data_IF_966003918046
#
_entry.id   IF_966003918046
#
_cell.length_a   1.000
_cell.length_b   1.000
_cell.length_c   1.000
_cell.angle_alpha   90.00
_cell.angle_beta   90.00
_cell.angle_gamma   90.00
#
_symmetry.space_group_name_H-M   'P 1'
#
loop_
_entity.id
_entity.type
_entity.pdbx_description
1 polymer ?
#
# COMPACT_ATOMS: atom_id res chain seq x y z
N UNK A 1 -37.47 -47.64 -24.69
CA UNK A 1 -36.38 -47.42 -25.44
C UNK A 1 -35.95 -46.11 -26.08
N UNK A 2 -36.71 -45.58 -26.96
CA UNK A 2 -37.31 -44.16 -27.49
C UNK A 2 -37.03 -43.16 -26.68
N UNK A 3 -37.48 -43.82 -25.12
CA UNK A 3 -38.25 -41.91 -24.23
C UNK A 3 -36.89 -42.10 -23.52
N UNK A 4 -35.92 -42.72 -23.13
CA UNK A 4 -34.55 -43.08 -22.50
C UNK A 4 -33.86 -42.85 -23.53
N UNK A 5 -33.41 -42.68 -24.81
CA UNK A 5 -32.56 -41.93 -25.72
C UNK A 5 -32.96 -40.54 -25.57
N UNK A 6 -33.68 -39.96 -25.71
CA UNK A 6 -33.94 -38.67 -25.83
C UNK A 6 -33.91 -37.98 -24.36
N UNK A 7 -34.45 -38.68 -22.92
CA UNK A 7 -34.15 -38.55 -21.78
C UNK A 7 -32.35 -38.41 -21.82
N UNK A 8 -31.24 -39.29 -22.40
CA UNK A 8 -30.06 -38.81 -22.22
C UNK A 8 -29.54 -37.63 -23.23
N UNK A 9 -30.26 -37.50 -24.64
CA UNK A 9 -29.96 -36.56 -25.12
C UNK A 9 -30.12 -35.43 -24.80
N UNK A 10 -31.36 -34.66 -24.05
CA UNK A 10 -31.64 -33.65 -23.35
C UNK A 10 -30.76 -33.20 -21.75
N UNK A 11 -30.34 -34.29 -21.09
CA UNK A 11 -28.76 -34.66 -20.49
C UNK A 11 -27.78 -33.41 -20.77
N UNK A 12 -27.39 -34.08 -21.87
CA UNK A 12 -26.42 -33.62 -22.66
C UNK A 12 -25.79 -32.59 -23.42
N UNK A 13 -27.06 -32.31 -23.62
CA UNK A 13 -27.55 -30.61 -24.24
C UNK A 13 -27.47 -29.65 -22.77
N UNK A 14 -28.15 -30.08 -21.81
CA UNK A 14 -27.91 -29.05 -20.62
C UNK A 14 -26.87 -29.02 -19.72
N UNK A 15 -25.84 -30.49 -20.21
CA UNK A 15 -24.08 -30.44 -19.73
C UNK A 15 -23.17 -29.48 -20.59
N UNK A 16 -23.54 -29.38 -22.01
CA UNK A 16 -23.20 -28.17 -22.83
C UNK A 16 -22.77 -26.56 -22.84
N UNK A 17 -23.94 -26.11 -21.72
CA UNK A 17 -24.35 -24.63 -21.52
C UNK A 17 -23.70 -24.48 -20.26
N UNK A 18 -22.73 -24.86 -19.48
CA UNK A 18 -22.22 -24.08 -18.64
C UNK A 18 -20.60 -24.26 -19.04
N UNK A 19 -20.08 -23.82 -19.90
CA UNK A 19 -18.95 -22.68 -20.25
C UNK A 19 -18.79 -21.61 -19.46
N UNK A 20 -18.48 -21.59 -18.63
CA UNK A 20 -18.22 -20.19 -17.79
C UNK A 20 -18.00 -19.39 -18.58
N UNK A 21 -18.50 -17.96 -18.74
CA UNK A 21 -18.15 -17.10 -19.40
C UNK A 21 -17.51 -16.78 -18.69
N UNK A 22 -15.79 -16.08 -19.54
CA UNK A 22 -14.62 -16.14 -18.80
C UNK A 22 -14.76 -14.35 -18.81
N UNK A 23 -14.80 -13.94 -17.80
CA UNK A 23 -14.85 -12.84 -17.32
C UNK A 23 -13.96 -11.42 -17.13
N UNK A 24 -13.89 -10.68 -17.70
CA UNK A 24 -12.20 -10.20 -17.78
C UNK A 24 -12.33 -9.17 -17.14
N UNK A 25 -11.32 -8.72 -16.06
CA UNK A 25 -11.38 -8.18 -14.92
C UNK A 25 -10.77 -6.56 -15.60
N UNK A 26 -10.60 -5.39 -15.48
CA UNK A 26 -9.63 -4.65 -15.88
C UNK A 26 -8.88 -4.01 -14.47
N UNK A 27 -7.96 -3.92 -13.64
CA UNK A 27 -7.95 -3.39 -12.82
C UNK A 27 -6.46 -2.18 -13.35
N UNK A 28 -6.72 -1.29 -12.48
CA UNK A 28 -5.90 -0.01 -12.74
C UNK A 28 -5.00 -0.15 -11.30
N UNK A 29 -3.57 -0.57 -11.42
CA UNK A 29 -2.92 -0.54 -10.05
C UNK A 29 -1.85 1.02 -10.58
N UNK A 30 -1.61 2.12 -9.40
CA UNK A 30 -1.14 3.16 -9.17
C UNK A 30 -0.24 2.71 -7.99
N UNK A 31 1.12 2.87 -8.46
CA UNK A 31 2.14 3.28 -7.12
C UNK A 31 2.44 4.12 -7.10
N UNK A 32 3.30 5.01 -5.92
CA UNK A 32 4.00 5.79 -5.63
C UNK A 32 4.71 5.71 -5.06
N UNK A 33 6.01 5.97 -4.73
CA UNK A 33 7.27 5.89 -4.41
C UNK A 33 8.33 6.61 -4.25
N UNK A 34 9.17 6.97 -2.93
CA UNK A 34 10.44 8.01 -2.83
C UNK A 34 9.50 9.52 -2.79
N UNK A 35 8.17 9.78 -2.27
CA UNK A 35 7.87 10.96 -1.90
C UNK A 35 8.15 11.88 -1.25
N UNK A 36 8.93 11.18 -0.29
CA UNK A 36 9.77 12.34 0.54
C UNK A 36 9.21 13.21 0.86
N UNK A 37 7.73 13.18 1.79
CA UNK A 37 7.18 14.50 1.84
C UNK A 37 6.57 15.18 1.30
N UNK A 38 6.79 15.29 -0.21
CA UNK A 38 5.99 15.97 -1.24
C UNK A 38 4.50 15.60 -1.61
N UNK A 39 3.81 16.54 -0.45
CA UNK A 39 2.47 15.87 -0.32
C UNK A 39 1.86 17.55 -1.32
N UNK A 40 1.86 18.67 -1.05
CA UNK A 40 1.78 19.67 -1.20
C UNK A 40 1.94 20.09 -2.60
N UNK A 41 1.20 21.08 -3.57
CA UNK A 41 2.00 21.29 -5.08
C UNK A 41 2.84 22.40 -4.73
N UNK A 42 3.66 22.59 -3.58
CA UNK A 42 4.77 23.85 -3.22
C UNK A 42 5.81 23.69 -2.49
N UNK A 43 6.83 23.98 -3.14
CA UNK A 43 8.15 23.73 -2.32
C UNK A 43 8.55 24.57 -1.01
N UNK A 44 8.46 24.42 0.13
CA UNK A 44 8.26 25.05 0.92
C UNK A 44 9.87 26.07 1.28
N UNK A 45 11.05 25.25 0.85
CA UNK A 45 11.98 25.15 0.55
C UNK A 45 12.93 26.62 -0.29
N UNK A 46 11.93 26.13 -1.19
CA UNK A 46 13.11 27.44 -2.73
C UNK A 46 11.31 28.32 -2.97
N UNK A 47 10.57 28.37 -1.93
CA UNK A 47 9.15 29.34 -2.28
C UNK A 47 8.75 29.20 -3.35
N UNK A 48 8.38 28.06 -4.03
CA UNK A 48 7.96 28.05 -5.57
C UNK A 48 7.27 27.02 -5.80
N UNK A 49 6.04 26.95 -6.79
CA UNK A 49 5.56 25.80 -7.11
C UNK A 49 6.18 24.09 -7.28
N UNK A 50 5.76 23.21 -7.09
CA UNK A 50 6.29 21.55 -7.31
C UNK A 50 5.36 21.01 -8.22
N UNK A 51 5.87 20.21 -9.20
CA UNK A 51 4.69 19.54 -9.66
C UNK A 51 4.49 17.77 -9.23
N UNK A 52 5.82 17.29 -8.82
CA UNK A 52 5.75 15.93 -8.35
C UNK A 52 5.51 16.00 -6.79
N UNK A 53 3.84 15.87 -6.71
CA UNK A 53 3.66 15.97 -5.35
C UNK A 53 2.30 15.18 -5.41
N UNK A 54 1.76 14.30 -4.04
CA UNK A 54 0.97 13.73 -3.74
C UNK A 54 -0.31 14.55 -4.07
N UNK A 55 -0.39 15.50 -3.92
CA UNK A 55 -1.85 16.37 -4.21
C UNK A 55 -1.95 16.15 -5.98
N UNK A 56 -1.02 16.53 -7.15
CA UNK A 56 -1.31 15.95 -8.33
C UNK A 56 -1.83 14.35 -8.34
N UNK A 57 -1.18 13.36 -7.82
CA UNK A 57 -1.60 12.22 -7.37
C UNK A 57 -3.30 11.95 -7.04
N UNK A 58 -3.66 12.62 -6.38
CA UNK A 58 -4.73 12.90 -5.70
C UNK A 58 -5.67 13.40 -7.09
N UNK A 59 -5.67 14.34 -7.55
CA UNK A 59 -6.46 14.65 -8.73
C UNK A 59 -6.51 13.65 -9.68
N UNK A 60 -5.27 12.64 -10.03
CA UNK A 60 -5.28 11.71 -11.29
C UNK A 60 -6.05 10.39 -10.49
N UNK A 61 -5.96 10.04 -9.20
CA UNK A 61 -6.40 8.71 -8.77
C UNK A 61 -7.71 9.33 -8.64
N UNK A 62 -8.05 10.03 -8.05
CA UNK A 62 -9.39 10.09 -8.09
C UNK A 62 -10.69 10.52 -9.52
N UNK A 63 -9.61 10.67 -10.64
CA UNK A 63 -9.87 10.90 -12.05
C UNK A 63 -10.04 9.42 -12.60
N UNK A 64 -9.41 8.37 -11.93
CA UNK A 64 -9.31 7.44 -12.50
C UNK A 64 -10.48 6.46 -11.49
N UNK A 65 -10.66 6.86 -10.16
CA UNK A 65 -12.01 6.30 -9.04
C UNK A 65 -13.36 6.41 -9.82
N UNK A 66 -13.60 7.00 -10.68
CA UNK A 66 -14.54 7.94 -11.44
C UNK A 66 -15.38 7.17 -12.78
N UNK A 67 -13.88 6.89 -13.34
CA UNK A 67 -14.34 5.77 -13.88
C UNK A 67 -14.34 4.04 -13.67
N UNK A 68 -13.05 3.60 -13.39
CA UNK A 68 -12.86 2.45 -12.67
C UNK A 68 -13.15 1.74 -11.30
N UNK A 69 -13.98 2.82 -10.41
CA UNK A 69 -14.41 2.65 -9.14
C UNK A 69 -13.72 1.97 -8.39
N UNK A 70 -14.02 0.67 -7.53
CA UNK A 70 -13.00 -0.39 -7.26
C UNK A 70 -11.84 -0.90 -7.41
N UNK A 71 -11.52 -0.97 -8.78
CA UNK A 71 -10.86 -1.56 -10.08
C UNK A 71 -9.87 -0.78 -9.52
N UNK A 72 -9.49 0.30 -9.04
CA UNK A 72 -8.20 1.17 -9.10
C UNK A 72 -7.39 0.96 -7.54
N UNK A 73 -6.29 0.49 -7.58
CA UNK A 73 -5.83 -0.18 -6.17
C UNK A 73 -4.43 0.85 -6.45
N UNK A 74 -4.67 1.52 -5.12
CA UNK A 74 -3.26 2.46 -5.33
C UNK A 74 -2.56 2.18 -4.11
N UNK A 75 -1.33 1.84 -3.90
CA UNK A 75 0.19 1.76 -3.50
C UNK A 75 0.88 2.47 -3.16
N UNK A 76 1.60 2.71 -1.93
CA UNK A 76 2.50 3.13 -1.15
C UNK A 76 3.93 2.29 -1.71
N UNK A 77 5.06 2.87 -1.91
CA UNK A 77 6.14 1.90 -1.61
C UNK A 77 7.27 2.65 -1.03
N UNK A 78 7.46 2.98 0.31
CA UNK A 78 8.20 3.88 1.05
C UNK A 78 8.40 4.85 0.70
N UNK A 79 9.46 5.33 1.53
CA UNK A 79 9.81 6.43 1.85
C UNK A 79 9.52 7.73 2.19
N UNK A 80 8.31 7.59 2.57
CA UNK A 80 7.33 9.06 2.75
C UNK A 80 7.93 9.81 3.76
N UNK A 81 7.99 9.56 4.98
CA UNK A 81 8.25 9.88 6.35
C UNK A 81 9.58 11.10 6.38
N UNK A 82 10.29 11.33 5.19
CA UNK A 82 11.41 12.31 5.54
C UNK A 82 11.75 12.66 4.31
N UNK A 83 11.95 14.34 4.28
CA UNK A 83 12.78 14.98 3.26
C UNK A 83 12.40 15.83 2.93
N UNK A 84 11.02 16.33 3.35
CA UNK A 84 10.69 17.63 3.72
C UNK A 84 10.02 18.68 4.86
N UNK A 85 10.50 20.22 5.09
CA UNK A 85 10.07 20.25 6.27
C UNK A 85 8.76 20.13 7.45
N UNK A 86 7.96 20.08 6.08
CA UNK A 86 6.32 19.36 6.86
C UNK A 86 6.80 18.40 7.86
N UNK A 87 7.04 17.21 6.70
CA UNK A 87 7.59 15.81 7.62
C UNK A 87 8.05 16.02 9.04
N UNK A 88 9.42 16.64 8.97
CA UNK A 88 10.70 17.33 10.23
C UNK A 88 9.52 17.63 11.09
N UNK A 89 8.57 18.21 11.12
CA UNK A 89 7.92 19.51 11.69
C UNK A 89 6.92 18.28 12.56
N UNK A 90 6.18 17.65 11.88
CA UNK A 90 5.13 16.45 12.85
C UNK A 90 5.93 15.25 13.37
N UNK A 91 7.10 14.78 12.56
CA UNK A 91 7.72 14.04 13.20
C UNK A 91 8.25 14.27 14.56
N UNK A 92 8.95 15.22 14.75
CA UNK A 92 10.11 15.65 15.84
C UNK A 92 9.74 17.08 16.21
N UNK A 93 8.93 17.82 16.24
CA UNK A 93 8.32 19.17 16.65
C UNK A 93 7.42 18.89 17.27
N UNK A 94 6.14 18.83 16.48
CA UNK A 94 4.69 18.70 17.01
C UNK A 94 4.05 17.39 17.06
N UNK A 95 4.76 16.53 17.79
CA UNK A 95 4.55 15.04 17.82
C UNK A 95 3.07 14.57 18.52
N UNK A 96 2.52 15.41 19.15
CA UNK A 96 1.41 15.36 19.83
C UNK A 96 -0.32 15.34 18.88
N UNK A 97 0.51 15.79 17.50
CA UNK A 97 -0.44 16.38 16.53
C UNK A 97 -0.84 14.40 15.50
N UNK A 98 -1.26 14.63 14.84
CA UNK A 98 -1.27 13.29 13.78
C UNK A 98 -0.37 13.67 13.30
N UNK A 99 0.60 12.13 12.77
CA UNK A 99 1.18 12.23 11.36
C UNK A 99 0.76 13.15 10.33
N UNK A 100 1.42 13.90 9.76
CA UNK A 100 0.87 14.42 8.43
C UNK A 100 0.69 13.52 7.45
N UNK A 101 1.71 12.56 7.21
CA UNK A 101 2.08 11.23 6.65
C UNK A 101 0.29 10.49 6.31
N UNK A 102 0.04 10.55 7.16
CA UNK A 102 -0.67 9.13 7.72
C UNK A 102 -1.69 10.10 7.56
N UNK A 103 -2.28 11.65 7.55
CA UNK A 103 -3.33 11.86 7.06
C UNK A 103 -3.56 12.18 5.68
N UNK A 104 -2.43 12.46 4.86
CA UNK A 104 -2.41 12.71 3.48
C UNK A 104 -2.91 11.11 2.84
N UNK A 105 -2.09 9.84 3.41
CA UNK A 105 -1.97 8.51 2.78
C UNK A 105 -3.88 8.58 3.25
N UNK A 106 -4.55 8.61 4.28
CA UNK A 106 -5.68 8.11 4.54
C UNK A 106 -6.70 9.09 3.68
N UNK A 107 -6.42 10.25 3.24
CA UNK A 107 -7.43 10.89 2.31
C UNK A 107 -7.14 10.78 1.43
N UNK A 108 -5.86 10.19 0.56
CA UNK A 108 -5.78 9.37 -0.92
C UNK A 108 -6.46 8.28 -0.53
N UNK A 109 -6.44 7.66 0.26
CA UNK A 109 -7.83 6.10 -0.07
C UNK A 109 -6.36 5.30 -0.14
N UNK A 110 -5.50 5.10 0.10
CA UNK A 110 -4.26 3.98 -0.06
C UNK A 110 -4.91 2.28 0.34
N UNK A 111 -4.49 1.65 -0.39
CA UNK A 111 -5.12 0.17 -0.10
C UNK A 111 -3.88 -0.14 0.56
N UNK A 112 -2.80 -0.16 0.37
CA UNK A 112 -1.27 -0.26 1.21
C UNK A 112 0.03 0.36 1.00
N UNK A 113 0.57 0.30 1.73
CA UNK A 113 1.95 0.73 2.40
C UNK A 113 2.72 -0.19 2.41
N UNK A 114 4.27 0.39 2.10
CA UNK A 114 5.45 -0.67 2.12
C UNK A 114 6.23 0.21 3.11
N UNK A 115 7.17 -0.40 4.03
CA UNK A 115 8.57 0.30 4.81
C UNK A 115 9.46 0.92 3.67
N UNK A 116 9.68 2.18 3.34
CA UNK A 116 11.19 2.50 2.87
C UNK A 116 12.36 1.98 4.05
N UNK A 117 13.59 2.78 4.03
CA UNK A 117 14.76 2.32 4.50
C UNK A 117 14.70 4.01 5.07
N UNK A 118 14.30 5.00 4.46
CA UNK A 118 14.25 6.07 5.09
C UNK A 118 12.87 6.74 6.44
N UNK A 119 11.83 5.22 6.16
CA UNK A 119 10.93 5.52 7.42
C UNK A 119 11.20 4.46 8.43
N UNK A 120 12.40 4.14 8.49
CA UNK A 120 12.87 3.07 9.33
C UNK A 120 13.82 4.28 9.86
N UNK A 121 14.57 5.05 9.39
CA UNK A 121 15.43 5.60 10.13
C UNK A 121 15.19 6.94 10.87
N UNK A 122 13.69 7.04 10.51
CA UNK A 122 12.94 8.28 11.42
C UNK A 122 12.71 7.60 13.07
N UNK A 123 13.28 6.07 13.26
CA UNK A 123 12.60 5.60 14.63
C UNK A 123 11.70 5.31 15.04
N UNK A 124 11.48 4.43 16.49
CA UNK A 124 10.50 3.92 16.77
C UNK A 124 9.24 4.99 17.08
N UNK A 125 9.64 6.10 17.74
CA UNK A 125 8.66 6.83 18.40
C UNK A 125 7.90 7.69 17.09
N UNK A 126 8.07 7.58 15.67
CA UNK A 126 7.64 8.34 14.59
C UNK A 126 7.14 7.23 13.72
N UNK A 127 7.44 6.36 13.14
CA UNK A 127 7.21 5.19 12.18
C UNK A 127 5.66 4.07 13.27
N UNK A 128 5.84 3.90 14.68
CA UNK A 128 5.03 3.24 15.08
C UNK A 128 3.46 4.29 15.40
N UNK A 129 4.30 5.58 15.48
CA UNK A 129 2.91 6.31 15.15
C UNK A 129 2.35 6.67 14.07
N UNK A 130 3.05 6.47 13.29
CA UNK A 130 2.56 6.90 11.79
C UNK A 130 1.77 5.37 11.32
N UNK A 131 2.13 4.19 11.71
CA UNK A 131 1.82 2.93 11.84
C UNK A 131 0.10 2.99 12.29
N UNK A 132 0.02 3.17 13.02
CA UNK A 132 -1.17 3.46 14.34
C UNK A 132 -2.53 4.33 13.54
N UNK A 133 -1.70 5.10 13.35
CA UNK A 133 -2.56 6.56 12.51
C UNK A 133 -3.46 6.09 11.15
N UNK A 134 -2.32 5.31 10.73
CA UNK A 134 -3.28 4.41 9.04
C UNK A 134 -3.86 3.97 8.98
N UNK A 135 -4.96 4.12 8.06
CA UNK A 135 -6.21 3.01 7.76
C UNK A 135 -6.07 2.25 6.69
N UNK A 136 -5.04 2.25 6.46
CA UNK A 136 -4.18 1.23 5.18
C UNK A 136 -3.44 0.37 5.99
N UNK A 137 -3.03 -1.03 5.76
CA UNK A 137 -1.95 -1.43 6.42
C UNK A 137 -0.61 -1.32 5.64
N UNK A 138 0.75 -1.15 6.34
CA UNK A 138 1.66 -1.29 6.63
C UNK A 138 2.40 -2.68 5.95
N UNK A 139 2.54 -3.05 4.68
CA UNK A 139 3.18 -4.09 4.87
C UNK A 139 5.18 -4.43 4.65
N UNK A 140 5.58 -5.62 5.54
CA UNK A 140 6.88 -5.69 5.11
C UNK A 140 6.63 -7.47 5.85
N UNK A 141 7.04 -7.80 4.70
CA UNK A 141 7.10 -10.23 5.25
C UNK A 141 8.22 -10.30 5.93
N UNK A 142 9.45 -9.61 5.43
CA UNK A 142 10.66 -10.04 5.75
C UNK A 142 11.25 -9.27 6.96
N UNK A 143 10.32 -7.96 7.62
CA UNK A 143 10.38 -7.16 8.95
C UNK A 143 10.22 -8.04 10.32
N UNK A 144 11.03 -8.49 10.46
CA UNK A 144 10.83 -9.55 11.94
C UNK A 144 10.78 -8.94 13.53
N UNK A 145 9.92 -9.02 14.00
CA UNK A 145 10.21 -8.43 15.90
C UNK A 145 10.98 -9.66 16.12
N UNK A 146 11.99 -9.53 16.68
CA UNK A 146 13.01 -9.84 17.28
C UNK A 146 12.37 -10.62 19.03
N UNK A 147 11.70 -10.52 19.44
CA UNK A 147 10.75 -10.57 20.57
C UNK A 147 9.85 -11.32 20.59
N UNK A 148 9.15 -11.66 19.14
CA UNK A 148 8.02 -12.50 18.88
C UNK A 148 8.66 -13.73 17.88
N UNK A 149 9.52 -13.14 17.11
CA UNK A 149 10.00 -14.15 15.87
C UNK A 149 8.51 -14.19 14.95
N UNK A 150 7.97 -13.14 14.96
CA UNK A 150 6.99 -13.03 14.18
C UNK A 150 7.08 -11.48 13.12
N UNK A 151 6.48 -11.78 11.95
CA UNK A 151 6.19 -10.51 10.90
C UNK A 151 5.79 -9.11 11.97
N UNK A 152 6.45 -7.76 12.05
CA UNK A 152 6.53 -6.90 12.40
C UNK A 152 5.28 -6.03 12.20
N UNK A 153 4.96 -6.27 11.17
CA UNK A 153 3.72 -5.31 10.58
C UNK A 153 3.23 -6.62 9.44
N UNK A 154 2.28 -6.31 9.13
CA UNK A 154 1.67 -7.28 7.88
C UNK A 154 2.15 -7.62 7.00
N UNK A 155 2.36 -9.22 6.64
CA UNK A 155 3.63 -9.28 5.59
C UNK A 155 2.79 -9.28 4.60
N UNK A 156 1.59 -9.33 4.07
CA UNK A 156 0.86 -9.73 2.78
C UNK A 156 -0.53 -8.96 2.83
N UNK A 157 -1.25 -8.23 1.80
CA UNK A 157 -3.09 -8.42 1.79
C UNK A 157 -2.98 -8.54 0.51
N UNK A 158 -4.70 -9.74 1.02
CA UNK A 158 -5.39 -9.81 -0.57
C UNK A 158 -6.71 -9.02 -0.31
N UNK A 159 -6.62 -7.93 -1.69
CA UNK A 159 -7.56 -7.43 -1.61
C UNK A 159 -8.48 -8.07 -2.85
N UNK A 160 -9.85 -7.68 -2.70
CA UNK A 160 -11.15 -8.80 -3.50
C UNK A 160 -11.30 -7.29 -4.44
N UNK A 161 -11.32 -7.49 -5.65
CA UNK A 161 -11.54 -6.41 -7.03
C UNK A 161 -12.47 -7.29 -7.88
N UNK A 162 -13.99 -7.09 -7.73
CA UNK A 162 -15.25 -7.81 -8.63
C UNK A 162 -14.56 -8.95 -8.96
N UNK A 163 -14.24 -9.64 -7.53
CA UNK A 163 -14.29 -11.16 -7.62
C UNK A 163 -13.03 -11.86 -7.98
N UNK A 164 -11.94 -10.92 -8.58
CA UNK A 164 -10.78 -11.13 -8.65
C UNK A 164 -10.18 -11.14 -6.95
N UNK A 165 -8.91 -11.71 -6.59
CA UNK A 165 -8.06 -11.94 -5.34
C UNK A 165 -6.70 -11.14 -5.94
N UNK A 166 -6.17 -10.17 -5.73
CA UNK A 166 -5.12 -9.69 -5.78
C UNK A 166 -4.21 -9.67 -4.29
N UNK A 167 -3.26 -10.36 -4.59
CA UNK A 167 -1.80 -10.32 -3.06
C UNK A 167 -0.96 -9.17 -3.63
N UNK A 168 -0.87 -8.45 -2.42
CA UNK A 168 0.05 -7.43 -2.03
C UNK A 168 1.17 -7.79 -1.43
N UNK A 169 2.14 -7.82 -1.76
CA UNK A 169 3.15 -8.45 -0.49
C UNK A 169 4.33 -7.34 -0.55
N UNK A 170 5.04 -6.98 0.80
CA UNK A 170 5.43 -5.84 0.82
C UNK A 170 6.93 -5.92 1.03
N UNK A 171 8.20 -6.13 0.65
CA UNK A 171 9.62 -6.18 1.60
C UNK A 171 10.24 -4.68 1.60
N UNK A 172 11.22 -5.14 2.35
CA UNK A 172 11.85 -3.99 2.63
C UNK A 172 13.37 -4.57 2.56
N UNK A 173 14.68 -4.50 2.13
CA UNK A 173 15.80 -4.35 1.81
C UNK A 173 16.64 -4.97 2.76
N UNK A 174 17.22 -5.69 3.35
CA UNK A 174 17.67 -6.75 4.08
C UNK A 174 19.17 -5.88 3.89
N UNK A 175 19.12 -5.15 3.88
CA UNK A 175 20.64 -4.04 4.02
C UNK A 175 20.45 -3.28 5.31
N UNK A 176 19.43 -3.04 5.72
CA UNK A 176 18.88 -2.10 6.81
C UNK A 176 20.01 -1.92 7.83
N UNK A 177 20.55 -2.70 8.33
CA UNK A 177 21.26 -2.79 9.24
C UNK A 177 22.67 -2.28 9.08
N UNK A 178 23.33 -2.49 7.83
CA UNK A 178 24.28 -1.56 6.95
C UNK A 178 24.45 -0.39 6.97
N UNK A 179 23.39 0.19 7.31
CA UNK A 179 22.68 1.76 7.20
C UNK A 179 22.45 2.70 8.07
N UNK A 180 21.82 1.47 8.87
CA UNK A 180 21.07 2.39 10.48
C UNK A 180 21.42 1.73 11.84
N UNK A 181 21.81 2.72 12.14
CA UNK A 181 22.25 2.85 13.82
C UNK A 181 20.77 1.73 14.52
N UNK A 182 21.66 0.88 15.66
CA UNK A 182 20.80 -0.44 16.62
C UNK A 182 19.46 0.47 17.14
N UNK A 183 19.50 1.72 17.85
CA UNK A 183 18.80 2.46 18.18
C UNK A 183 17.39 3.25 17.46
N UNK A 184 17.60 3.05 16.09
CA UNK A 184 16.39 3.28 15.54
C UNK A 184 15.65 2.30 14.42
N UNK A 185 16.25 0.96 14.85
CA UNK A 185 15.78 -0.51 14.33
C UNK A 185 15.64 -1.77 15.50
N UNK A 186 15.76 -1.21 16.95
CA UNK A 186 15.67 -2.06 17.88
C UNK A 186 14.49 -2.67 18.17
N UNK A 187 15.03 -4.14 18.24
CA UNK A 187 14.01 -5.23 18.24
C UNK A 187 13.28 -5.57 16.76
N UNK A 188 14.00 -5.48 15.76
CA UNK A 188 13.76 -5.77 14.36
C UNK A 188 14.52 -6.37 13.44
N UNK A 189 14.18 -7.43 13.00
CA UNK A 189 15.29 -8.09 12.04
C UNK A 189 14.93 -8.00 10.62
N UNK A 190 15.55 -8.11 9.78
CA UNK A 190 15.41 -7.89 8.32
C UNK A 190 16.09 -9.11 7.52
N UNK A 191 15.36 -9.68 7.60
CA UNK A 191 15.45 -11.06 6.21
C UNK A 191 15.72 -11.10 5.11
N UNK A 192 16.21 -12.39 4.64
CA UNK A 192 16.86 -11.99 2.91
C UNK A 192 15.52 -13.16 2.52
#
# INVERSE_FOLDING_TARGET
MKQVIAALLLALTINSSAMAQQRTVKLRVIETSYVHGSFFPYDFINRKPKAGTLARVSSYVNDLRKTYKDNVILLENGDILQGQPTCYYYNYVNTEERNVAADVVNYLKYDAQVFGNHDVETGHPVYDKWIKELNCPVLGSNIISTSTGEPYVKPYLILNREGVKVAVLGMLTPAIPNWLTENLRSGLQFEN
#
